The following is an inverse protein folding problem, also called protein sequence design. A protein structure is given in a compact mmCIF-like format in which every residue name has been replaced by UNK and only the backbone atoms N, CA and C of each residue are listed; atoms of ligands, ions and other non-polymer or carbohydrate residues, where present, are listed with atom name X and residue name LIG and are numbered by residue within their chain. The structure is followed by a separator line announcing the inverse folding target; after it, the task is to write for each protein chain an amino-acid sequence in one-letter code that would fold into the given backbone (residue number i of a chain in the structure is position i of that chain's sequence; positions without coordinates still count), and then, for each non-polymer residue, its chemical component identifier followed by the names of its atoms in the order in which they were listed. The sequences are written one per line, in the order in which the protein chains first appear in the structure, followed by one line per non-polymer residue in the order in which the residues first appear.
data_IF_830826935793
#
_entry.id   IF_830826935793
#
_cell.length_a   1.000
_cell.length_b   1.000
_cell.length_c   1.000
_cell.angle_alpha   90.00
_cell.angle_beta   90.00
_cell.angle_gamma   90.00
#
_symmetry.space_group_name_H-M   'P 1'
#
loop_
_entity.id
_entity.type
_entity.pdbx_description
1 polymer ?
#
# COMPACT_ATOMS: atom_id res chain seq x y z
N UNK A 1 -13.02 -8.05 -19.38
CA UNK A 1 -12.93 -7.97 -18.43
C UNK A 1 -12.29 -6.90 -17.95
N UNK A 2 -12.87 -6.83 -18.04
CA UNK A 2 -12.08 -6.17 -17.15
C UNK A 2 -11.76 -5.98 -16.18
N UNK A 3 -10.75 -6.96 -15.39
CA UNK A 3 -9.94 -6.69 -14.37
C UNK A 3 -9.27 -6.22 -14.30
N UNK A 4 -8.69 -5.60 -15.09
CA UNK A 4 -7.67 -5.04 -15.79
C UNK A 4 -7.75 -3.68 -15.60
N UNK A 5 -8.65 -3.35 -15.39
CA UNK A 5 -8.92 -1.97 -14.81
C UNK A 5 -9.24 -1.51 -13.44
N UNK A 6 -8.68 -2.62 -12.75
CA UNK A 6 -9.38 -2.52 -11.48
C UNK A 6 -7.52 -2.30 -10.85
N UNK A 7 -7.64 -1.61 -9.50
CA UNK A 7 -6.32 -1.45 -9.15
C UNK A 7 -6.07 -2.73 -8.23
N UNK A 8 -5.02 -3.21 -8.14
CA UNK A 8 -4.27 -4.71 -7.13
C UNK A 8 -4.40 -3.57 -5.61
N UNK A 9 -5.13 -4.66 -4.85
CA UNK A 9 -4.73 -4.37 -3.73
C UNK A 9 -3.55 -3.63 -3.07
N UNK A 10 -3.00 -4.52 -3.25
CA UNK A 10 -1.74 -4.37 -2.70
C UNK A 10 -0.75 -3.24 -3.27
N UNK A 11 -1.26 -2.74 -4.73
CA UNK A 11 -0.67 -1.04 -5.07
C UNK A 11 -1.62 -0.07 -4.15
N UNK A 12 -2.45 -0.74 -4.15
CA UNK A 12 -3.92 0.38 -2.86
C UNK A 12 -3.08 0.72 -1.89
N UNK A 13 -2.61 -0.22 -1.26
CA UNK A 13 -1.67 -0.21 0.16
C UNK A 13 -0.43 0.80 -0.10
N UNK A 14 0.04 0.13 -0.90
CA UNK A 14 1.70 1.28 -1.08
C UNK A 14 1.39 2.41 -1.50
N UNK A 15 0.04 2.67 -2.16
CA UNK A 15 -0.06 4.21 -2.81
C UNK A 15 -0.34 4.90 -1.17
N UNK A 16 -1.63 3.81 -0.59
CA UNK A 16 -1.78 5.41 0.99
C UNK A 16 -0.73 5.29 1.61
N UNK A 17 0.24 4.26 1.71
CA UNK A 17 0.87 4.22 2.63
C UNK A 17 2.06 5.43 2.22
N UNK A 18 2.52 5.76 1.40
CA UNK A 18 3.31 6.58 0.59
C UNK A 18 2.88 8.00 0.77
N UNK A 19 1.36 8.39 0.95
CA UNK A 19 0.62 9.86 0.78
C UNK A 19 0.15 9.66 1.79
N UNK A 20 0.23 8.77 3.15
CA UNK A 20 -1.10 9.23 4.53
C UNK A 20 0.69 9.41 5.34
N UNK A 21 0.12 10.16 6.44
CA UNK A 21 1.48 10.60 7.79
C UNK A 21 1.39 9.17 8.74
N UNK A 22 0.86 8.34 8.59
CA UNK A 22 0.51 7.53 10.21
C UNK A 22 -0.77 6.22 9.77
N UNK A 23 -0.43 5.15 10.59
CA UNK A 23 -0.98 4.17 10.26
C UNK A 23 -2.88 4.64 10.32
N UNK A 24 -3.15 5.43 11.49
CA UNK A 24 -4.44 5.84 11.87
C UNK A 24 -4.85 6.02 10.10
N UNK A 25 -4.01 7.26 9.43
CA UNK A 25 -4.64 8.03 8.16
C UNK A 25 -4.59 6.87 7.43
N UNK A 26 -4.06 5.94 6.94
CA UNK A 26 -4.10 4.56 5.96
C UNK A 26 -5.49 3.97 6.41
N UNK A 27 -5.31 3.78 7.75
CA UNK A 27 -6.65 2.78 8.45
C UNK A 27 -7.84 3.38 7.92
N UNK A 28 -8.17 5.15 7.74
CA UNK A 28 -9.18 5.50 7.41
C UNK A 28 -9.56 5.81 6.15
N UNK A 29 -8.33 5.94 5.54
CA UNK A 29 -8.69 5.88 4.13
C UNK A 29 -9.34 4.57 3.60
N UNK A 30 -8.70 3.38 3.91
CA UNK A 30 -8.66 1.90 3.49
C UNK A 30 -10.43 1.61 4.19
N UNK A 31 -11.22 2.15 4.99
CA UNK A 31 -12.14 2.44 5.55
C UNK A 31 -13.08 2.45 4.77
N UNK A 32 -12.63 4.02 4.54
CA UNK A 32 -13.72 4.73 3.39
C UNK A 32 -13.67 4.88 1.78
N UNK A 33 -13.05 3.37 1.97
CA UNK A 33 -12.77 3.19 0.50
C UNK A 33 -12.67 4.00 -0.40
N UNK A 34 -11.86 5.04 -0.22
CA UNK A 34 -11.69 6.11 -1.17
C UNK A 34 -10.67 5.87 -2.52
N UNK A 35 -11.68 6.55 -3.47
CA UNK A 35 -11.51 6.23 -4.80
C UNK A 35 -9.82 6.51 -4.89
N UNK A 36 -8.97 6.63 -5.67
CA UNK A 36 -7.53 6.71 -6.32
C UNK A 36 -8.21 6.47 -7.77
N UNK A 37 -7.40 7.36 -8.71
CA UNK A 37 -7.19 7.50 -10.18
C UNK A 37 -5.99 6.75 -10.28
N UNK A 38 -6.11 5.72 -11.58
CA UNK A 38 -5.00 5.50 -11.93
C UNK A 38 -3.93 6.40 -12.14
N UNK A 39 -3.89 7.81 -12.75
CA UNK A 39 -3.05 8.82 -12.89
C UNK A 39 -2.34 9.16 -11.73
N UNK A 40 -3.23 9.07 -10.68
CA UNK A 40 -2.44 9.73 -9.43
C UNK A 40 -1.78 9.03 -9.10
N UNK A 41 -1.94 7.55 -9.05
CA UNK A 41 -0.98 6.43 -8.58
C UNK A 41 -0.13 6.38 -9.05
N UNK A 42 0.42 6.63 -10.86
CA UNK A 42 0.99 6.28 -11.19
C UNK A 42 2.14 7.39 -10.86
N UNK A 43 1.83 8.64 -10.58
CA UNK A 43 2.42 9.98 -10.44
C UNK A 43 3.06 9.61 -9.15
N UNK A 44 2.35 9.29 -8.29
CA UNK A 44 3.23 8.88 -7.00
C UNK A 44 4.06 7.93 -7.09
N UNK A 45 3.61 6.91 -7.42
CA UNK A 45 4.68 5.65 -8.03
C UNK A 45 6.15 6.02 -8.77
N UNK A 46 5.66 6.89 -9.45
CA UNK A 46 6.62 7.36 -10.22
C UNK A 46 7.60 8.55 -8.89
N UNK A 47 7.24 9.61 -8.73
CA UNK A 47 8.37 10.11 -7.60
C UNK A 47 8.36 9.49 -6.58
N UNK A 48 7.99 8.60 -6.10
CA UNK A 48 8.45 7.98 -5.00
C UNK A 48 9.38 6.49 -5.75
N UNK A 49 9.61 6.23 -6.74
CA UNK A 49 10.47 5.19 -7.56
C UNK A 49 10.02 3.92 -6.75
N UNK A 50 8.76 3.55 -7.01
CA UNK A 50 8.39 2.28 -6.24
C UNK A 50 8.86 1.15 -7.30
N UNK A 51 9.68 1.38 -7.90
CA UNK A 51 9.70 0.16 -9.29
C UNK A 51 11.01 -0.35 -8.48
N UNK A 52 11.47 0.85 -8.38
CA UNK A 52 13.14 0.10 -7.69
C UNK A 52 13.49 -0.03 -6.27
N UNK A 53 11.81 0.41 -5.61
CA UNK A 53 12.25 -0.28 -3.96
C UNK A 53 11.01 -1.80 -3.75
N UNK A 54 11.71 -2.34 -2.73
CA UNK A 54 10.83 -3.51 -2.41
C UNK A 54 9.75 -3.56 -1.13
N UNK A 55 8.36 -3.96 -1.60
CA UNK A 55 7.31 -3.48 -0.49
C UNK A 55 7.12 -4.64 -0.55
N UNK A 56 6.43 -5.01 0.78
CA UNK A 56 5.72 -5.99 1.27
C UNK A 56 4.47 -5.62 2.08
N UNK A 57 3.34 -6.10 1.38
CA UNK A 57 1.85 -5.50 1.97
C UNK A 57 1.61 -6.43 3.20
N UNK A 58 0.63 -6.04 3.62
CA UNK A 58 -0.19 -7.13 5.12
C UNK A 58 -0.57 -8.46 4.35
N UNK A 59 -1.34 -8.07 3.24
CA UNK A 59 -1.44 -9.35 2.58
C UNK A 59 -0.87 -10.23 1.84
N UNK A 60 0.41 -9.94 1.57
CA UNK A 60 1.62 -10.22 0.99
C UNK A 60 1.97 -11.81 1.52
N UNK A 61 2.66 -12.64 1.31
CA UNK A 61 2.31 -13.95 2.05
C UNK A 61 3.93 -13.76 2.86
N UNK A 62 4.58 -13.03 2.41
CA UNK A 62 6.47 -12.73 3.04
C UNK A 62 6.05 -11.82 4.26
N UNK A 63 4.82 -11.32 4.63
CA UNK A 63 4.17 -10.55 5.63
C UNK A 63 4.50 -10.75 7.08
N UNK A 64 6.10 -10.31 7.97
CA UNK A 64 6.18 -11.46 8.95
C UNK A 64 4.76 -11.42 9.99
N UNK A 65 4.93 -12.95 10.31
CA UNK A 65 3.86 -12.84 11.10
C UNK A 65 3.51 -12.19 12.63
N UNK A 66 4.86 -12.44 12.78
CA UNK A 66 5.06 -11.52 14.16
C UNK A 66 4.20 -9.87 14.47
N UNK A 67 4.30 -9.46 12.92
CA UNK A 67 3.51 -7.98 13.05
C UNK A 67 2.23 -8.74 12.78
N UNK A 68 2.00 -9.20 12.24
CA UNK A 68 0.82 -9.40 12.10
C UNK A 68 -0.14 -9.73 13.50
N UNK A 69 0.39 -9.84 14.60
CA UNK A 69 -0.21 -9.73 16.15
C UNK A 69 0.10 -8.61 16.50
N UNK A 70 0.63 -8.08 16.50
CA UNK A 70 0.59 -6.36 17.17
C UNK A 70 -0.96 -5.92 16.67
N UNK A 71 -1.38 -5.16 17.60
CA UNK A 71 -2.11 -4.14 17.52
C UNK A 71 -2.50 -3.43 16.15
N UNK A 72 -1.56 -2.65 15.99
CA UNK A 72 -1.55 -1.81 14.90
C UNK A 72 -0.50 -2.27 14.09
N UNK A 73 -0.46 -3.33 13.38
CA UNK A 73 0.62 -3.90 12.21
C UNK A 73 0.55 -2.63 11.05
N UNK A 74 1.80 -2.65 10.68
CA UNK A 74 2.00 -1.48 9.57
C UNK A 74 1.33 -2.56 8.49
N UNK A 75 0.40 -1.61 7.20
CA UNK A 75 -0.20 -2.00 6.73
C UNK A 75 1.29 -2.21 5.09
N UNK A 76 2.48 -1.70 5.51
CA UNK A 76 3.18 -1.78 3.91
C UNK A 76 4.40 -1.68 4.96
N UNK A 77 5.66 -2.44 4.64
CA UNK A 77 6.93 -2.26 5.11
C UNK A 77 7.48 -2.44 4.00
N UNK A 78 8.61 -1.64 3.91
CA UNK A 78 9.58 -1.37 3.09
C UNK A 78 10.88 -2.16 3.33
N UNK A 79 11.32 -3.13 2.04
CA UNK A 79 12.56 -4.18 2.11
C UNK A 79 13.85 -3.17 1.94
N UNK A 80 15.00 -3.07 2.37
CA UNK A 80 16.16 -2.24 2.24
C UNK A 80 17.15 -3.37 2.13
N UNK A 81 17.62 -3.13 1.58
CA UNK A 81 19.14 -4.30 1.38
C UNK A 81 20.17 -3.83 1.33
#
# INVERSE_FOLDING_TARGET
MMEENKMNIRSILIYFALTSTDWKDVYERIRRRESISKADMDKVFAEHNVEKRKFITIIDEGYPDSLKCSKRPPFVIEIIN
#
